data_IF_616487284893
#
_entry.id   IF_616487284893
#
_cell.length_a   1.000
_cell.length_b   1.000
_cell.length_c   1.000
_cell.angle_alpha   90.00
_cell.angle_beta   90.00
_cell.angle_gamma   90.00
#
_symmetry.space_group_name_H-M   'P 1'
#
loop_
_entity.id
_entity.type
_entity.pdbx_description
1 polymer ?
#
# COMPACT_ATOMS: atom_id res chain seq x y z
N UNK A 1 17.38 -19.39 -9.75
CA UNK A 1 17.98 -20.74 -10.26
C UNK A 1 18.66 -21.62 -9.38
N UNK A 2 18.77 -22.78 -9.49
CA UNK A 2 18.86 -23.90 -8.49
C UNK A 2 19.97 -23.42 -7.30
N UNK A 3 21.20 -22.36 -8.17
CA UNK A 3 22.35 -21.79 -7.26
C UNK A 3 21.85 -20.83 -6.13
N UNK A 4 20.34 -20.11 -6.47
CA UNK A 4 20.23 -18.79 -5.44
C UNK A 4 19.61 -19.86 -4.60
N UNK A 5 18.52 -20.69 -4.53
CA UNK A 5 18.34 -21.11 -3.38
C UNK A 5 19.51 -22.49 -2.39
N UNK A 6 20.54 -22.72 -3.38
CA UNK A 6 21.71 -23.23 -2.58
C UNK A 6 22.07 -21.17 -1.76
N UNK A 7 22.39 -20.94 -2.23
CA UNK A 7 22.89 -19.23 -1.94
C UNK A 7 21.84 -19.35 -0.20
N UNK A 8 20.60 -19.55 -0.47
CA UNK A 8 19.45 -18.82 0.50
C UNK A 8 19.78 -20.36 1.50
N UNK A 9 20.03 -20.98 1.43
CA UNK A 9 20.13 -22.34 2.47
C UNK A 9 21.19 -21.86 3.71
N UNK A 10 22.23 -21.19 3.30
CA UNK A 10 22.77 -20.55 4.27
C UNK A 10 22.46 -19.88 5.45
N UNK A 11 21.27 -19.02 5.10
CA UNK A 11 20.51 -18.66 6.05
C UNK A 11 19.42 -19.07 7.15
N UNK A 12 19.39 -20.54 6.88
CA UNK A 12 18.54 -21.15 7.79
C UNK A 12 19.01 -22.19 9.10
N UNK A 13 18.26 -20.73 9.91
CA UNK A 13 18.19 -21.21 11.29
C UNK A 13 17.24 -21.75 12.16
N UNK A 14 16.72 -22.84 12.13
CA UNK A 14 15.32 -22.90 13.00
C UNK A 14 14.95 -22.70 13.95
N UNK A 15 16.17 -22.77 14.72
CA UNK A 15 16.13 -22.29 16.44
C UNK A 15 16.18 -20.80 16.61
N UNK A 16 16.10 -19.72 15.42
CA UNK A 16 16.74 -18.65 15.91
C UNK A 16 15.13 -17.79 16.79
N UNK A 17 15.38 -17.37 17.77
CA UNK A 17 14.74 -16.73 18.58
C UNK A 17 14.94 -14.91 18.76
N UNK A 18 14.73 -14.12 17.66
CA UNK A 18 15.34 -12.88 18.37
C UNK A 18 14.97 -12.33 19.48
N UNK A 19 15.77 -11.47 20.28
CA UNK A 19 15.54 -10.62 21.03
C UNK A 19 14.90 -9.56 20.81
N UNK A 20 13.73 -9.08 21.52
CA UNK A 20 12.70 -8.08 21.18
C UNK A 20 13.31 -6.60 21.08
N UNK A 21 14.51 -6.46 21.25
CA UNK A 21 15.19 -5.34 20.80
C UNK A 21 16.02 -5.06 19.74
N UNK A 22 16.09 -6.61 19.35
CA UNK A 22 17.37 -6.96 18.70
C UNK A 22 17.31 -5.94 16.89
N UNK A 23 15.95 -5.70 16.77
CA UNK A 23 15.62 -4.72 15.54
C UNK A 23 14.92 -5.82 14.50
N UNK A 24 14.86 -6.88 14.61
CA UNK A 24 14.22 -7.98 13.63
C UNK A 24 12.77 -8.15 13.90
N UNK A 25 12.21 -7.94 12.43
CA UNK A 25 10.57 -8.19 12.43
C UNK A 25 10.30 -9.63 12.03
N UNK A 26 9.55 -10.30 11.88
CA UNK A 26 9.07 -11.83 11.73
C UNK A 26 8.10 -11.34 10.98
N UNK A 27 8.61 -12.24 9.73
CA UNK A 27 7.29 -12.13 8.55
C UNK A 27 6.74 -13.82 8.29
N UNK A 28 5.01 -13.48 8.83
CA UNK A 28 4.56 -15.31 8.85
C UNK A 28 3.34 -15.12 7.70
N UNK A 29 2.74 -15.85 7.46
CA UNK A 29 1.73 -16.25 6.23
C UNK A 29 0.36 -15.89 6.84
N UNK A 30 0.02 -15.96 8.34
CA UNK A 30 -1.26 -15.94 8.46
C UNK A 30 -1.08 -14.61 9.79
N UNK A 31 -2.08 -14.12 9.76
CA UNK A 31 -2.39 -12.82 10.77
C UNK A 31 -2.18 -13.43 12.50
N UNK A 32 -2.78 -14.46 12.68
CA UNK A 32 -3.22 -15.41 13.94
C UNK A 32 -1.79 -15.47 14.38
N UNK A 33 -0.50 -16.00 13.51
CA UNK A 33 0.74 -15.87 13.78
C UNK A 33 1.01 -14.84 14.64
N UNK A 34 1.54 -13.86 13.51
CA UNK A 34 1.96 -12.32 13.88
C UNK A 34 1.25 -11.87 14.83
N UNK A 35 -0.23 -11.78 15.09
CA UNK A 35 -1.05 -11.39 16.56
C UNK A 35 -0.44 -12.25 17.58
N UNK A 36 0.00 -13.67 17.82
CA UNK A 36 0.40 -14.58 18.60
C UNK A 36 1.94 -13.94 19.34
N UNK A 37 3.02 -14.22 17.79
CA UNK A 37 4.28 -13.84 18.36
C UNK A 37 4.03 -12.04 18.95
N UNK A 38 3.03 -10.90 18.53
CA UNK A 38 3.17 -9.95 19.06
C UNK A 38 2.67 -9.61 20.74
N UNK A 39 1.74 -10.40 20.86
CA UNK A 39 1.08 -10.52 22.19
C UNK A 39 2.34 -11.39 23.03
N UNK A 40 2.45 -12.11 23.03
CA UNK A 40 3.80 -13.19 23.56
C UNK A 40 4.51 -12.28 24.09
N UNK A 41 5.64 -11.13 22.65
CA UNK A 41 6.55 -10.21 23.05
C UNK A 41 5.63 -8.92 23.90
N UNK A 42 4.43 -8.56 23.75
CA UNK A 42 4.40 -7.43 24.26
C UNK A 42 3.59 -7.97 25.88
N UNK A 43 3.63 -9.14 26.29
CA UNK A 43 3.61 -9.78 27.91
C UNK A 43 4.46 -10.06 28.57
N UNK A 44 5.55 -10.08 27.71
CA UNK A 44 6.67 -10.22 28.43
C UNK A 44 7.31 -8.90 28.86
N UNK A 45 7.10 -8.36 28.21
CA UNK A 45 7.42 -6.56 28.66
C UNK A 45 6.64 -6.56 30.34
N UNK A 46 7.46 -6.15 31.21
CA UNK A 46 7.18 -5.87 32.84
C UNK A 46 6.46 -4.01 33.15
N UNK A 47 6.55 -3.52 31.89
CA UNK A 47 6.26 -2.09 32.05
C UNK A 47 4.32 -2.57 31.98
N UNK A 48 4.46 -0.96 32.80
CA UNK A 48 2.79 -0.48 33.09
C UNK A 48 2.26 -0.46 31.21
N UNK A 49 1.21 -0.49 30.82
CA UNK A 49 0.58 -0.41 29.42
C UNK A 49 0.13 1.09 30.05
N UNK A 50 0.11 1.56 28.54
CA UNK A 50 -0.67 2.97 28.29
C UNK A 50 -1.34 2.35 26.93
N UNK A 51 -2.66 3.44 26.83
CA UNK A 51 -3.34 2.93 26.16
C UNK A 51 -4.17 4.18 25.21
N UNK A 52 -3.85 4.39 24.13
CA UNK A 52 -4.73 5.17 23.26
C UNK A 52 -5.72 5.39 22.47
N UNK A 53 -6.76 6.30 22.57
CA UNK A 53 -7.63 5.83 22.10
C UNK A 53 -7.80 6.74 20.31
N UNK A 54 -8.29 5.77 19.46
CA UNK A 54 -8.40 6.79 18.37
C UNK A 54 -9.54 7.93 18.21
N UNK A 55 -9.76 8.83 17.65
CA UNK A 55 -10.69 9.80 17.37
C UNK A 55 -11.10 9.46 16.22
N UNK A 56 -12.50 9.59 15.89
CA UNK A 56 -13.15 9.20 14.72
C UNK A 56 -13.79 10.55 15.01
N UNK A 57 -14.32 11.04 13.52
CA UNK A 57 -15.08 11.97 13.13
C UNK A 57 -15.80 12.00 12.01
N UNK A 58 -17.12 12.15 11.82
CA UNK A 58 -18.20 12.36 10.73
C UNK A 58 -17.98 10.81 10.00
N UNK A 59 -18.32 10.60 8.58
CA UNK A 59 -18.23 9.21 7.99
C UNK A 59 -17.03 8.96 7.70
N UNK A 60 -16.42 7.90 8.62
CA UNK A 60 -15.30 6.93 8.45
C UNK A 60 -15.34 5.65 8.66
N UNK A 61 -15.88 4.92 7.81
CA UNK A 61 -16.21 3.32 7.91
C UNK A 61 -15.39 2.93 8.54
N UNK A 62 -15.91 1.62 9.67
CA UNK A 62 -14.57 0.96 10.47
C UNK A 62 -13.57 0.16 9.28
N UNK A 63 -14.68 -0.59 7.91
CA UNK A 63 -13.34 -1.15 7.05
C UNK A 63 -12.15 -0.65 6.85
N UNK A 64 -12.25 0.66 6.23
CA UNK A 64 -11.38 2.24 6.20
C UNK A 64 -10.56 2.51 7.14
N UNK A 65 -10.54 1.81 8.40
CA UNK A 65 -9.36 2.19 9.70
C UNK A 65 -8.24 1.91 9.23
N UNK A 66 -7.37 2.96 9.11
CA UNK A 66 -5.56 2.45 8.91
C UNK A 66 -4.90 1.45 10.08
N UNK A 67 -5.79 2.14 10.65
CA UNK A 67 -5.05 1.17 12.73
C UNK A 67 -6.29 0.51 13.77
N UNK A 68 -6.04 -0.29 14.37
CA UNK A 68 -6.70 -0.42 15.61
C UNK A 68 -7.10 0.70 16.41
N UNK A 69 -8.41 1.32 16.92
CA UNK A 69 -8.80 2.41 17.27
C UNK A 69 -8.16 2.18 18.72
N UNK A 70 -8.16 0.77 19.08
CA UNK A 70 -7.39 0.73 20.82
C UNK A 70 -5.72 0.83 20.75
N UNK A 71 -4.55 1.58 20.72
CA UNK A 71 -3.48 1.61 20.76
C UNK A 71 -2.43 1.35 21.74
N UNK A 72 -2.01 0.16 22.49
CA UNK A 72 -1.36 -0.34 23.47
C UNK A 72 -0.18 -0.39 23.94
N UNK A 73 0.29 0.17 24.31
CA UNK A 73 1.93 0.39 24.28
C UNK A 73 2.51 -0.12 25.73
N UNK A 74 3.82 -0.37 25.73
CA UNK A 74 4.84 -0.31 26.92
C UNK A 74 6.23 0.27 26.50
N UNK A 75 6.46 0.94 27.20
CA UNK A 75 8.47 1.11 27.05
C UNK A 75 9.03 -0.19 27.24
N UNK A 76 9.72 0.24 25.98
CA UNK A 76 10.77 -1.31 25.62
C UNK A 76 9.84 -2.22 24.69
N UNK A 77 8.67 -1.76 24.08
CA UNK A 77 7.92 -2.15 22.88
C UNK A 77 8.68 -1.85 21.61
N UNK A 78 8.71 -3.08 20.84
CA UNK A 78 9.20 -2.63 19.11
C UNK A 78 7.81 -2.48 18.24
N UNK A 79 8.17 -0.77 17.81
CA UNK A 79 7.32 -0.52 17.21
C UNK A 79 7.47 -0.46 15.43
N UNK A 80 6.80 -0.01 14.73
CA UNK A 80 6.36 0.49 13.46
C UNK A 80 5.74 1.56 12.90
N UNK A 81 6.48 2.37 12.25
CA UNK A 81 5.52 3.67 11.47
C UNK A 81 4.59 3.30 10.34
N UNK A 82 3.61 3.44 10.61
CA UNK A 82 2.67 2.88 9.39
C UNK A 82 2.42 4.17 8.46
N UNK A 83 2.96 5.63 8.74
CA UNK A 83 3.08 6.46 7.64
C UNK A 83 4.33 7.21 7.48
N UNK A 84 4.88 7.64 6.57
CA UNK A 84 5.80 8.78 6.38
C UNK A 84 5.75 10.08 7.08
N UNK A 85 7.32 10.33 7.69
CA UNK A 85 6.87 11.54 8.19
C UNK A 85 6.69 12.96 7.61
N UNK A 86 5.77 14.00 8.18
CA UNK A 86 5.19 14.97 7.63
C UNK A 86 6.03 16.09 7.88
N UNK A 87 7.53 15.53 8.15
CA UNK A 87 8.24 17.07 8.59
C UNK A 87 9.57 17.11 7.81
N UNK A 88 9.65 17.80 6.86
CA UNK A 88 11.16 17.84 6.20
C UNK A 88 12.48 18.48 7.27
N UNK A 89 13.52 17.77 7.28
CA UNK A 89 13.72 16.27 6.52
C UNK A 89 12.48 15.36 7.24
N UNK A 90 12.62 14.67 6.57
CA UNK A 90 11.66 13.30 7.45
C UNK A 90 12.62 13.03 7.81
N UNK A 91 11.82 12.32 9.78
CA UNK A 91 13.04 11.80 10.70
C UNK A 91 12.67 10.40 9.95
N UNK A 92 11.53 9.89 10.04
CA UNK A 92 11.27 8.66 9.37
C UNK A 92 10.05 7.88 8.18
N UNK A 93 10.42 7.09 8.18
CA UNK A 93 9.49 6.71 6.66
C UNK A 93 8.76 5.15 7.15
N UNK A 94 7.31 4.42 6.30
CA UNK A 94 6.12 3.65 6.38
C UNK A 94 7.38 2.72 6.63
N UNK A 95 7.24 1.74 7.47
CA UNK A 95 8.11 0.95 7.76
C UNK A 95 9.21 0.71 8.96
N UNK A 96 9.64 2.06 9.12
CA UNK A 96 10.72 2.03 9.84
C UNK A 96 10.46 1.67 11.41
N UNK A 97 11.52 1.19 12.22
CA UNK A 97 11.41 0.11 13.04
C UNK A 97 12.21 1.15 14.16
N UNK A 98 11.45 1.06 15.39
CA UNK A 98 11.95 1.52 16.64
C UNK A 98 11.39 1.28 17.68
N UNK A 99 11.98 1.07 19.29
CA UNK A 99 11.51 1.32 20.38
C UNK A 99 11.00 2.29 20.92
N UNK A 100 9.75 1.71 21.42
CA UNK A 100 9.15 3.03 23.10
C UNK A 100 10.26 2.89 23.72
N UNK A 101 10.81 4.20 24.06
CA UNK A 101 11.26 4.90 25.31
C UNK A 101 10.64 5.97 26.46
N UNK A 102 9.96 6.23 26.01
CA UNK A 102 9.11 6.88 26.58
C UNK A 102 7.58 6.95 26.41
N UNK A 103 6.58 7.08 27.80
CA UNK A 103 5.43 7.02 27.34
C UNK A 103 4.83 7.54 28.69
N UNK A 104 3.39 8.90 28.17
CA UNK A 104 3.12 9.31 28.95
C UNK A 104 1.38 9.72 28.32
N UNK A 105 0.27 10.29 29.02
CA UNK A 105 -1.15 10.32 28.54
C UNK A 105 -0.65 10.61 27.40
N UNK A 106 0.09 11.44 26.81
CA UNK A 106 -0.27 13.06 25.69
C UNK A 106 1.13 12.97 24.86
N UNK A 107 2.06 11.92 25.46
CA UNK A 107 3.44 11.97 24.61
C UNK A 107 4.03 10.35 24.35
N UNK A 108 4.35 9.95 22.85
CA UNK A 108 5.14 8.93 22.73
C UNK A 108 6.46 9.20 22.52
N UNK A 109 7.79 9.19 22.78
CA UNK A 109 8.84 8.90 22.60
C UNK A 109 9.44 7.54 21.72
N UNK A 110 9.71 7.16 20.23
CA UNK A 110 10.34 6.33 19.91
C UNK A 110 12.26 6.20 19.61
N UNK A 111 12.84 5.39 20.16
CA UNK A 111 13.81 5.40 19.34
C UNK A 111 14.27 4.56 17.91
N UNK A 112 14.96 5.14 17.06
CA UNK A 112 14.55 4.70 15.85
C UNK A 112 16.04 3.41 15.70
N UNK A 113 15.45 1.96 15.32
CA UNK A 113 16.36 0.84 15.76
C UNK A 113 17.98 0.88 14.73
N UNK A 114 18.28 2.12 13.87
CA UNK A 114 19.48 2.11 13.27
C UNK A 114 20.32 3.43 13.81
N UNK A 115 19.48 4.40 14.06
CA UNK A 115 20.42 5.71 14.47
C UNK A 115 20.01 5.64 15.80
N UNK A 116 20.92 6.58 16.56
CA UNK A 116 20.59 6.94 18.09
C UNK A 116 19.47 7.93 18.21
N UNK A 117 18.79 8.03 17.28
CA UNK A 117 17.80 9.17 17.10
C UNK A 117 16.60 8.96 18.08
N UNK A 118 16.01 10.02 18.76
CA UNK A 118 14.90 9.83 19.42
C UNK A 118 13.89 10.67 18.96
N UNK A 119 12.57 10.08 18.32
CA UNK A 119 11.66 10.74 18.05
C UNK A 119 10.46 11.21 18.55
N UNK A 120 9.88 12.38 19.20
CA UNK A 120 8.45 12.27 19.64
C UNK A 120 7.79 12.31 18.41
N UNK A 121 6.84 11.56 18.41
CA UNK A 121 5.96 10.86 17.56
C UNK A 121 4.39 11.76 17.94
N UNK A 122 3.81 12.34 16.85
CA UNK A 122 2.50 12.91 16.68
C UNK A 122 1.46 12.25 16.75
N UNK A 123 0.24 12.34 16.77
CA UNK A 123 -0.90 12.08 16.07
C UNK A 123 -1.03 12.55 14.53
N UNK A 124 -1.35 11.64 13.86
CA UNK A 124 -1.63 11.76 12.38
C UNK A 124 -3.56 11.52 12.27
N UNK A 125 -3.77 12.05 10.92
CA UNK A 125 -4.65 12.32 10.80
C UNK A 125 -5.03 11.95 9.34
N UNK A 126 -5.74 10.96 9.34
CA UNK A 126 -6.57 9.94 7.92
C UNK A 126 -7.60 10.74 7.35
N UNK A 127 -7.99 11.07 6.32
CA UNK A 127 -9.06 11.65 6.00
C UNK A 127 -9.80 10.10 4.59
N UNK A 128 -10.98 10.13 4.86
CA UNK A 128 -11.85 9.71 3.80
C UNK A 128 -12.48 10.88 3.00
N UNK A 129 -11.75 10.41 1.62
CA UNK A 129 -12.07 11.44 0.72
C UNK A 129 -12.77 10.66 -0.49
N UNK A 130 -13.78 11.55 -0.60
CA UNK A 130 -14.80 11.38 -1.92
C UNK A 130 -14.49 12.46 -3.23
N UNK A 131 -14.19 12.14 -4.48
CA UNK A 131 -13.77 12.36 -5.39
C UNK A 131 -15.23 12.85 -6.21
N UNK A 132 -15.65 13.77 -6.49
CA UNK A 132 -16.46 14.17 -7.20
C UNK A 132 -16.26 15.25 -8.50
N UNK A 133 -16.53 14.70 -9.56
CA UNK A 133 -16.89 15.46 -10.62
C UNK A 133 -17.57 17.05 -11.11
N UNK A 134 -16.84 18.22 -10.84
CA UNK A 134 -17.77 19.30 -10.63
C UNK A 134 -18.32 19.51 -12.09
N UNK A 135 -19.87 19.62 -11.96
CA UNK A 135 -20.28 20.27 -13.10
C UNK A 135 -20.49 20.77 -13.76
N UNK A 136 -20.30 20.66 -14.80
CA UNK A 136 -19.74 21.67 -16.36
C UNK A 136 -18.18 21.78 -16.36
N UNK A 137 -17.32 21.21 -15.57
CA UNK A 137 -16.07 21.58 -15.86
C UNK A 137 -14.85 20.04 -15.55
N UNK A 138 -14.19 19.60 -16.33
CA UNK A 138 -12.79 18.88 -15.89
C UNK A 138 -12.17 18.86 -14.54
N UNK A 139 -12.68 19.47 -13.69
CA UNK A 139 -11.94 19.74 -12.66
C UNK A 139 -12.47 18.60 -11.44
N UNK A 140 -11.89 18.16 -10.45
CA UNK A 140 -12.10 16.95 -9.75
C UNK A 140 -11.98 17.64 -8.44
N UNK A 141 -13.19 18.01 -7.88
CA UNK A 141 -13.54 18.07 -6.15
C UNK A 141 -12.98 17.12 -5.11
N UNK A 142 -12.53 17.74 -4.34
CA UNK A 142 -12.06 16.73 -2.96
C UNK A 142 -12.89 17.22 -2.03
N UNK A 143 -13.87 16.42 -1.31
CA UNK A 143 -14.60 16.68 -0.19
C UNK A 143 -14.30 15.68 1.20
N UNK A 144 -14.10 15.64 2.50
CA UNK A 144 -13.88 14.95 2.87
C UNK A 144 -15.04 14.44 3.88
N UNK A 145 -14.97 13.39 3.80
CA UNK A 145 -16.39 12.77 4.25
C UNK A 145 -15.89 12.16 5.86
N UNK A 146 -15.05 12.13 6.44
CA UNK A 146 -14.71 11.79 7.90
C UNK A 146 -12.99 11.79 8.07
N UNK A 147 -12.60 12.10 9.43
CA UNK A 147 -11.76 11.52 9.52
C UNK A 147 -10.87 10.40 10.82
N UNK A 148 -9.74 10.06 11.08
CA UNK A 148 -9.15 8.87 11.88
C UNK A 148 -8.04 9.79 12.26
N UNK A 149 -8.11 9.84 13.20
CA UNK A 149 -6.74 10.37 14.44
C UNK A 149 -6.31 9.23 15.41
N UNK A 150 -5.05 8.78 15.01
CA UNK A 150 -4.58 8.10 16.36
C UNK A 150 -2.51 8.50 15.98
N UNK A 151 -1.94 7.56 16.96
CA UNK A 151 -0.58 8.35 16.71
C UNK A 151 -0.16 6.77 15.68
N UNK A 152 0.97 7.22 14.68
CA UNK A 152 0.38 5.82 13.06
C UNK A 152 1.94 5.19 13.80
N UNK A 153 1.55 4.44 14.60
CA UNK A 153 2.71 3.41 15.23
C UNK A 153 1.62 2.07 15.22
N UNK A 154 1.91 0.66 15.26
CA UNK A 154 1.95 -0.59 15.46
C UNK A 154 2.92 -1.20 16.14
N UNK A 155 2.49 -1.97 16.98
CA UNK A 155 3.81 -3.47 17.50
C UNK A 155 4.53 -4.04 16.65
N UNK A 156 5.59 -4.03 16.15
CA UNK A 156 6.38 -4.73 14.95
C UNK A 156 7.47 -5.94 15.39
N UNK A 157 6.59 -6.71 16.36
CA UNK A 157 8.03 -7.99 16.47
C UNK A 157 7.32 -9.56 15.08
N UNK A 158 6.07 -9.31 14.92
CA UNK A 158 5.71 -9.82 13.76
C UNK A 158 4.45 -8.82 13.08
N UNK A 159 4.74 -9.07 11.96
CA UNK A 159 3.70 -9.07 10.64
C UNK A 159 3.41 -9.95 9.42
N UNK A 160 2.13 -10.20 8.93
CA UNK A 160 2.23 -11.09 7.65
C UNK A 160 3.05 -10.15 6.19
N UNK A 161 2.85 -11.18 5.20
CA UNK A 161 3.96 -10.87 4.12
C UNK A 161 3.10 -9.86 3.29
N UNK A 162 1.61 -10.30 3.57
CA UNK A 162 0.81 -9.27 2.53
C UNK A 162 0.52 -7.91 3.35
N UNK A 163 0.50 -7.69 4.65
CA UNK A 163 0.75 -6.59 5.30
C UNK A 163 2.40 -5.89 4.97
N UNK A 164 3.56 -6.85 4.88
CA UNK A 164 4.59 -6.04 4.76
C UNK A 164 4.64 -5.44 3.03
N UNK A 165 4.03 -5.51 2.22
CA UNK A 165 3.86 -5.09 0.70
C UNK A 165 4.41 -4.09 0.51
N UNK A 166 5.44 -2.88 0.05
CA UNK A 166 5.83 -2.17 -0.02
C UNK A 166 6.12 -1.21 1.36
N UNK A 167 6.88 -2.53 2.13
CA UNK A 167 7.74 -1.84 3.23
C UNK A 167 9.34 -2.71 2.59
N UNK A 168 10.08 -1.90 3.64
CA UNK A 168 11.78 -2.50 3.84
C UNK A 168 12.30 -2.52 4.72
N UNK A 169 12.64 -3.59 5.00
CA UNK A 169 13.51 -4.04 6.20
C UNK A 169 15.07 -4.32 6.31
N UNK A 170 15.53 -3.90 7.21
CA UNK A 170 17.19 -4.52 7.35
C UNK A 170 17.82 -5.67 7.78
N UNK A 171 16.22 -5.85 8.61
CA UNK A 171 16.55 -7.59 9.15
C UNK A 171 15.41 -7.91 9.09
N UNK A 172 15.02 -9.09 9.10
CA UNK A 172 13.65 -9.97 9.27
C UNK A 172 14.03 -10.98 9.13
N UNK A 173 13.08 -11.78 10.34
CA UNK A 173 13.40 -13.97 10.31
C UNK A 173 11.58 -14.05 9.41
N UNK A 174 11.82 -14.85 8.31
CA UNK A 174 11.09 -15.53 7.67
C UNK A 174 10.77 -16.89 8.02
N UNK A 175 9.28 -16.84 8.16
CA UNK A 175 8.42 -18.18 8.21
C UNK A 175 7.83 -18.36 7.60
N UNK A 176 7.72 -19.40 6.28
CA UNK A 176 7.58 -19.71 5.51
C UNK A 176 6.36 -20.60 5.51
N UNK A 177 6.85 -21.93 6.50
CA UNK A 177 5.94 -22.96 6.94
C UNK A 177 4.98 -23.34 6.12
N UNK A 178 4.04 -22.53 6.47
CA UNK A 178 2.65 -22.80 5.65
C UNK A 178 2.36 -21.60 4.76
N UNK A 179 3.35 -21.38 3.61
CA UNK A 179 2.89 -20.32 2.52
C UNK A 179 2.16 -21.15 1.94
N UNK A 180 0.64 -20.55 1.48
CA UNK A 180 -0.23 -21.20 0.71
C UNK A 180 -0.48 -20.68 -0.88
N UNK A 181 -0.04 -19.33 -0.97
CA UNK A 181 -0.07 -18.86 -2.25
C UNK A 181 0.90 -18.14 -3.09
N UNK A 182 1.23 -18.53 -4.39
CA UNK A 182 2.07 -18.03 -5.17
C UNK A 182 2.72 -17.07 -4.78
N UNK A 183 4.20 -17.11 -4.99
CA UNK A 183 4.94 -15.23 -5.04
C UNK A 183 4.96 -14.90 -3.53
N UNK A 184 4.76 -15.59 -2.67
CA UNK A 184 4.63 -15.34 -0.99
C UNK A 184 6.15 -15.49 -0.81
N UNK A 185 6.77 -16.22 -1.06
CA UNK A 185 8.25 -16.52 -0.85
C UNK A 185 9.42 -15.27 -1.04
N UNK A 186 8.90 -14.90 -2.33
CA UNK A 186 9.26 -13.88 -3.51
C UNK A 186 9.30 -12.43 -2.64
N UNK A 187 7.77 -12.19 -2.50
CA UNK A 187 7.42 -10.98 -1.47
C UNK A 187 8.05 -10.86 -0.32
N UNK A 188 8.13 -11.94 0.75
CA UNK A 188 8.82 -11.80 2.11
C UNK A 188 10.46 -11.45 1.62
N UNK A 189 10.57 -12.29 0.87
CA UNK A 189 12.60 -12.26 0.47
C UNK A 189 12.90 -10.59 -0.30
N UNK A 190 11.86 -9.79 -0.96
CA UNK A 190 12.03 -8.53 -1.43
C UNK A 190 11.76 -7.61 -0.31
N UNK A 191 11.32 -7.81 0.84
CA UNK A 191 10.97 -7.01 1.74
C UNK A 191 12.24 -6.30 2.42
N UNK A 192 13.48 -7.56 2.36
CA UNK A 192 15.21 -7.64 3.10
C UNK A 192 15.83 -6.33 1.96
N UNK A 193 16.59 -5.26 2.30
CA UNK A 193 17.61 -4.44 1.44
C UNK A 193 19.07 -5.47 1.31
N UNK A 194 19.12 -6.28 1.97
CA UNK A 194 20.12 -6.89 1.60
C UNK A 194 19.88 -8.27 2.69
N UNK A 195 20.93 -9.52 1.86
CA UNK A 195 20.73 -10.60 2.59
C UNK A 195 21.63 -10.82 4.10
N UNK A 196 22.11 -10.00 4.52
CA UNK A 196 22.81 -10.12 5.87
C UNK A 196 22.09 -10.00 7.18
N UNK A 197 20.93 -9.34 6.92
CA UNK A 197 19.89 -9.56 8.24
C UNK A 197 18.63 -10.57 7.76
N UNK A 198 18.71 -11.31 7.15
CA UNK A 198 17.98 -12.63 6.82
C UNK A 198 18.42 -13.70 7.49
N UNK A 199 17.12 -13.94 8.07
CA UNK A 199 17.30 -15.65 9.19
C UNK A 199 15.53 -16.11 8.18
N UNK A 200 15.97 -17.49 7.91
CA UNK A 200 14.99 -18.23 7.89
C UNK A 200 14.48 -19.72 8.67
N UNK A 201 13.91 -19.66 9.25
CA UNK A 201 13.19 -20.48 9.95
C UNK A 201 12.86 -21.94 9.49
N UNK A 202 12.79 -22.09 7.72
CA UNK A 202 12.52 -23.20 7.55
C UNK A 202 13.53 -23.18 6.03
N UNK A 203 13.58 -24.43 5.78
CA UNK A 203 14.04 -24.34 4.34
C UNK A 203 13.11 -24.34 3.06
N UNK A 204 13.81 -23.60 2.04
CA UNK A 204 12.96 -23.00 0.74
C UNK A 204 12.88 -24.01 -0.14
N UNK A 205 11.96 -24.54 -0.59
CA UNK A 205 11.73 -25.67 -1.37
C UNK A 205 11.48 -25.09 -2.79
N UNK A 206 12.09 -25.72 -3.71
CA UNK A 206 11.80 -25.05 -5.14
C UNK A 206 10.46 -25.47 -5.43
N UNK A 207 9.10 -25.56 -4.91
CA UNK A 207 7.58 -25.77 -5.18
C UNK A 207 7.73 -24.15 -4.22
N UNK A 208 8.20 -23.95 -3.69
CA UNK A 208 7.74 -22.53 -3.22
C UNK A 208 8.23 -21.37 -3.93
N UNK A 209 8.58 -21.56 -4.92
CA UNK A 209 9.14 -20.59 -5.84
C UNK A 209 8.23 -20.55 -6.83
N UNK A 210 7.33 -21.27 -7.40
CA UNK A 210 6.33 -21.66 -8.59
C UNK A 210 5.86 -19.87 -8.93
N UNK A 211 5.73 -19.75 -9.78
CA UNK A 211 4.67 -18.71 -10.39
C UNK A 211 3.69 -19.26 -11.06
N UNK A 212 2.15 -18.49 -10.82
CA UNK A 212 1.15 -18.92 -11.21
C UNK A 212 1.35 -18.90 -12.93
N UNK A 213 0.70 -19.78 -13.60
CA UNK A 213 1.43 -20.30 -15.39
C UNK A 213 0.86 -19.18 -16.03
N UNK A 214 -0.20 -18.31 -16.00
CA UNK A 214 -0.64 -17.08 -16.57
C UNK A 214 0.58 -16.39 -16.69
N UNK A 215 0.94 -16.09 -15.43
CA UNK A 215 1.68 -15.02 -15.21
C UNK A 215 3.45 -15.41 -16.20
N UNK A 216 3.97 -16.12 -15.87
CA UNK A 216 4.89 -16.72 -17.15
C UNK A 216 4.25 -16.68 -18.29
N UNK A 217 3.35 -16.79 -18.54
CA UNK A 217 2.68 -16.93 -20.14
C UNK A 217 2.67 -15.24 -20.64
N UNK A 218 2.44 -14.58 -19.73
CA UNK A 218 2.58 -13.30 -20.01
C UNK A 218 3.87 -12.72 -20.06
N UNK A 219 4.37 -13.10 -19.21
CA UNK A 219 5.87 -12.77 -19.18
C UNK A 219 7.02 -13.22 -20.62
N UNK A 220 6.22 -14.62 -21.21
CA UNK A 220 7.30 -14.84 -21.99
C UNK A 220 6.61 -14.74 -23.35
N UNK A 221 5.38 -13.72 -23.41
CA UNK A 221 4.62 -12.89 -24.60
C UNK A 221 5.01 -11.54 -24.82
N UNK A 222 5.93 -11.00 -23.33
CA UNK A 222 6.42 -9.81 -23.55
C UNK A 222 7.14 -9.23 -24.69
N UNK A 223 6.63 -8.19 -25.44
CA UNK A 223 7.74 -7.45 -26.48
C UNK A 223 8.81 -6.98 -26.54
N UNK A 224 9.75 -7.44 -27.40
CA UNK A 224 11.03 -7.04 -27.04
C UNK A 224 11.23 -5.35 -26.86
N UNK A 225 12.40 -5.22 -26.37
CA UNK A 225 12.22 -2.96 -26.31
C UNK A 225 11.97 -2.44 -27.52
N UNK A 226 12.72 -3.33 -28.68
CA UNK A 226 13.56 -2.82 -29.59
C UNK A 226 12.11 -3.16 -30.48
N UNK A 227 11.06 -3.60 -30.33
CA UNK A 227 10.04 -4.07 -31.21
C UNK A 227 8.39 -3.47 -30.36
N UNK A 228 9.01 -3.13 -29.36
CA UNK A 228 7.84 -2.01 -29.06
C UNK A 228 7.43 -0.79 -29.61
N UNK A 229 8.69 -0.04 -29.58
CA UNK A 229 8.53 1.22 -30.27
C UNK A 229 7.83 1.42 -31.26
N UNK A 230 7.85 0.19 -32.92
CA UNK A 230 7.30 0.39 -33.95
C UNK A 230 6.14 -0.05 -33.53
N UNK A 231 5.74 -1.14 -32.88
CA UNK A 231 4.45 -1.50 -32.40
C UNK A 231 3.83 -0.15 -31.85
N UNK A 232 4.30 0.41 -30.86
CA UNK A 232 3.59 2.23 -30.57
C UNK A 232 3.47 3.02 -31.78
N UNK A 233 4.16 2.68 -32.58
CA UNK A 233 3.93 3.94 -33.82
C UNK A 233 2.88 3.43 -34.82
N UNK A 234 2.96 2.44 -34.92
CA UNK A 234 1.69 1.84 -35.60
C UNK A 234 0.38 1.94 -35.07
N UNK A 235 0.04 1.65 -34.18
CA UNK A 235 -0.81 1.42 -32.67
C UNK A 235 -1.40 2.96 -32.98
N UNK A 236 -0.48 3.76 -32.32
CA UNK A 236 -0.66 5.10 -32.87
C UNK A 236 -1.33 6.03 -33.68
N UNK A 237 -0.63 5.74 -34.77
CA UNK A 237 -1.25 5.78 -36.43
C UNK A 237 -2.78 5.04 -36.42
N UNK A 238 -2.66 3.95 -36.25
CA UNK A 238 -4.07 3.12 -36.34
C UNK A 238 -5.48 4.53 -35.28
N UNK A 239 -4.59 4.24 -34.33
CA UNK A 239 -5.64 5.13 -33.24
C UNK A 239 -6.31 6.83 -33.67
N UNK A 240 -5.33 7.34 -34.37
CA UNK A 240 -4.96 8.80 -34.93
C UNK A 240 -6.10 8.32 -36.12
N UNK A 241 -6.00 7.92 -37.01
CA UNK A 241 -7.17 7.40 -38.11
C UNK A 241 -8.21 7.08 -37.50
N UNK A 242 -8.46 6.32 -36.43
CA UNK A 242 -9.94 5.86 -36.08
C UNK A 242 -10.44 7.20 -35.44
N UNK A 243 -9.55 7.71 -34.92
CA UNK A 243 -10.20 9.36 -34.32
C UNK A 243 -10.71 10.23 -35.30
N UNK A 244 -10.09 10.24 -35.88
CA UNK A 244 -10.07 11.16 -37.22
C UNK A 244 -11.45 11.02 -37.91
N UNK A 245 -11.52 9.37 -38.52
CA UNK A 245 -12.57 8.35 -38.90
C UNK A 245 -13.88 9.05 -38.06
N UNK A 246 -14.33 9.16 -36.80
CA UNK A 246 -15.26 9.05 -36.05
C UNK A 246 -15.53 10.70 -36.13
N UNK A 247 -14.49 12.06 -35.95
CA UNK A 247 -14.61 13.31 -35.80
C UNK A 247 -15.85 12.93 -37.69
N UNK A 248 -15.54 12.53 -38.72
CA UNK A 248 -16.38 12.10 -39.74
C UNK A 248 -17.15 11.32 -39.86
N UNK A 249 -17.74 10.99 -38.85
CA UNK A 249 -18.79 10.17 -38.94
C UNK A 249 -20.22 10.98 -39.19
N UNK A 250 -20.84 10.15 -40.03
CA UNK A 250 -22.25 10.56 -41.06
C UNK A 250 -23.35 10.46 -40.26
N UNK A 251 -23.24 9.92 -38.95
CA UNK A 251 -23.94 9.68 -37.84
C UNK A 251 -23.77 11.30 -37.33
N UNK A 252 -22.93 12.00 -37.06
CA UNK A 252 -22.50 13.34 -36.55
C UNK A 252 -23.12 14.27 -36.91
N UNK A 253 -22.74 14.31 -38.27
CA UNK A 253 -23.00 15.14 -39.40
C UNK A 253 -24.87 15.17 -39.56
N UNK A 254 -25.25 13.94 -39.76
CA UNK A 254 -26.60 14.14 -40.04
C UNK A 254 -27.25 14.37 -38.62
N UNK A 255 -26.92 14.31 -37.36
CA UNK A 255 -27.49 14.77 -36.06
C UNK A 255 -27.29 16.40 -35.65
N UNK A 256 -26.51 17.00 -36.45
CA UNK A 256 -25.99 18.08 -36.38
C UNK A 256 -26.85 19.10 -37.42
N UNK A 257 -26.91 18.14 -38.36
CA UNK A 257 -27.46 19.07 -39.68
C UNK A 257 -29.30 18.45 -39.13
N UNK A 258 -29.84 17.77 -38.98
CA UNK A 258 -30.86 17.25 -37.88
C UNK A 258 -31.15 18.26 -37.07
N UNK A 259 -30.30 18.94 -36.12
CA UNK A 259 -30.59 19.85 -34.90
C UNK A 259 -30.46 21.07 -35.47
N UNK A 260 -29.62 21.45 -36.73
CA UNK A 260 -29.85 23.22 -37.66
C UNK A 260 -31.04 23.25 -38.15
N UNK A 261 -31.72 22.14 -38.94
CA UNK A 261 -32.42 22.47 -39.68
C UNK A 261 -33.86 22.46 -38.31
N UNK A 262 -34.03 21.43 -37.91
CA UNK A 262 -35.16 21.89 -36.11
C UNK A 262 -34.77 23.25 -35.91
N UNK A 263 -33.71 23.75 -35.46
CA UNK A 263 -33.73 25.11 -34.90
C UNK A 263 -34.20 25.91 -36.22
N UNK A 264 -33.95 25.99 -37.49
CA UNK A 264 -34.11 26.93 -38.96
C UNK A 264 -35.81 26.59 -38.70
N UNK A 265 -36.28 25.57 -38.44
CA UNK A 265 -38.10 25.35 -38.45
C UNK A 265 -38.74 26.10 -37.59
N UNK A 266 -37.82 25.91 -36.32
CA UNK A 266 -38.19 27.05 -34.74
C UNK A 266 -38.24 28.57 -35.22
N UNK A 267 -37.10 29.08 -35.63
CA UNK A 267 -36.92 29.81 -36.19
C UNK A 267 -37.74 30.91 -37.10
N UNK A 268 -38.45 29.95 -38.18
CA UNK A 268 -39.59 30.37 -39.27
C UNK A 268 -40.72 30.46 -38.54
N UNK A 269 -41.08 29.15 -37.58
CA UNK A 269 -42.72 29.36 -37.07
C UNK A 269 -43.05 30.64 -35.71
N UNK A 270 -41.53 31.11 -35.50
CA UNK A 270 -41.74 32.31 -34.39
C UNK A 270 -42.35 33.80 -35.06
N UNK A 271 -42.54 33.38 -36.47
CA UNK A 271 -42.51 35.26 -37.02
C UNK A 271 -44.19 34.57 -37.44
N UNK A 272 -45.03 33.90 -37.54
CA UNK A 272 -46.06 33.72 -37.78
C UNK A 272 -46.90 34.31 -36.64
N UNK A 273 -47.00 34.20 -35.40
CA UNK A 273 -48.00 34.46 -34.41
C UNK A 273 -48.08 36.07 -33.85
N UNK A 274 -47.27 37.24 -35.09
CA UNK A 274 -48.16 38.36 -34.53
C UNK A 274 -49.06 38.90 -35.42
N UNK A 275 -50.23 38.15 -35.70
CA UNK A 275 -51.62 39.29 -36.18
C UNK A 275 -52.90 38.43 -36.37
N UNK A 276 -53.50 38.58 -34.79
CA UNK A 276 -54.95 38.18 -34.95
C UNK A 276 -55.23 38.60 -33.33
#
# INVERSE_FOLDING_TARGET
TQRDIQTLQQYIQPSFKPSYNDGYITLTTHNYKADQINAAAFSAIKAPVFTYQAEVKDEFPEYLYPLDTQLSLKVGAQVMFVKNDSEIPKRYYNGKIGEVVYLSEEEIRVKLSDEDTVIEVGKYVWEHIRYKSKANSDEIEQEVLGTFTQYPLRLAWAITVHKSQGLTFDKAVIDLADAFASGQTYVALSRLRSLDGLILLSSLNAKEFFTATDVKDYASQKAAPETLADTFSSERKAFLEKEVLKTFSWLDFRLTALVLFLAGLCGTMGRTCQFV
#
